data_IF_061859488195
#
_entry.id   IF_061859488195
#
_cell.length_a   1.000
_cell.length_b   1.000
_cell.length_c   1.000
_cell.angle_alpha   90.00
_cell.angle_beta   90.00
_cell.angle_gamma   90.00
#
_symmetry.space_group_name_H-M   'P 1'
#
loop_
_entity.id
_entity.type
_entity.pdbx_description
1 polymer ?
#
# COMPACT_ATOMS: atom_id res chain seq x y z
N UNK A 1 23.64 -17.94 12.98
CA UNK A 1 22.36 -16.56 13.75
C UNK A 1 21.22 -17.05 12.46
N UNK A 2 20.09 -17.72 13.70
CA UNK A 2 19.07 -17.68 12.61
C UNK A 2 18.89 -16.10 11.98
N UNK A 3 18.07 -15.88 10.76
CA UNK A 3 17.95 -15.26 9.91
C UNK A 3 16.45 -15.00 10.38
N UNK A 4 16.12 -13.93 10.95
CA UNK A 4 15.08 -13.10 11.19
C UNK A 4 13.79 -13.91 9.89
N UNK A 5 12.93 -14.51 10.25
CA UNK A 5 11.57 -14.65 9.22
C UNK A 5 11.14 -12.99 8.50
N UNK A 6 11.34 -13.27 7.38
CA UNK A 6 10.55 -11.85 5.94
C UNK A 6 9.15 -12.41 6.20
N UNK A 7 8.26 -11.35 6.72
CA UNK A 7 7.01 -11.11 6.24
C UNK A 7 6.48 -10.10 5.08
N UNK A 8 5.66 -10.64 4.54
CA UNK A 8 4.89 -9.51 3.50
C UNK A 8 3.30 -9.32 3.68
N UNK A 9 3.39 -7.45 4.48
CA UNK A 9 1.99 -7.48 4.51
C UNK A 9 1.69 -6.72 3.39
N UNK A 10 0.15 -7.06 2.61
CA UNK A 10 -0.34 -6.48 1.71
C UNK A 10 -2.05 -6.09 2.37
N UNK A 11 -2.24 -4.85 2.29
CA UNK A 11 -3.86 -4.69 2.92
C UNK A 11 -4.67 -3.58 2.28
N UNK A 12 -5.77 -3.67 2.29
CA UNK A 12 -6.22 -2.39 1.62
C UNK A 12 -6.74 -1.22 2.57
N UNK A 13 -6.70 -1.59 4.26
CA UNK A 13 -7.13 -1.01 5.12
C UNK A 13 -6.04 -0.03 6.30
N UNK A 14 -5.84 0.26 6.61
CA UNK A 14 -4.64 0.75 7.82
C UNK A 14 -4.79 2.06 8.47
N UNK A 15 -5.24 2.31 9.72
CA UNK A 15 -4.88 3.22 10.99
C UNK A 15 -3.73 3.51 10.75
N UNK A 16 -3.43 5.04 11.00
CA UNK A 16 -4.42 5.88 10.75
C UNK A 16 -4.83 6.72 9.80
N UNK A 17 -4.65 5.88 8.29
CA UNK A 17 -4.30 6.45 7.24
C UNK A 17 -6.20 6.47 6.36
N UNK A 18 -6.45 5.28 6.63
CA UNK A 18 -8.24 5.53 6.20
C UNK A 18 -8.89 5.50 7.87
N UNK A 19 -10.01 5.88 7.79
CA UNK A 19 -11.04 5.32 9.25
C UNK A 19 -11.28 4.44 9.38
N UNK A 20 -11.06 3.92 10.81
CA UNK A 20 -11.25 3.21 11.90
C UNK A 20 -12.28 1.76 11.55
N UNK A 21 -11.78 0.95 10.83
CA UNK A 21 -12.81 -0.44 10.63
C UNK A 21 -12.08 -1.32 11.63
N UNK A 22 -12.82 -2.48 11.51
CA UNK A 22 -11.99 -3.61 11.94
C UNK A 22 -10.77 -4.26 11.06
N UNK A 23 -10.98 -4.27 9.79
CA UNK A 23 -9.96 -4.61 8.64
C UNK A 23 -8.45 -3.30 9.30
N UNK A 24 -8.94 -1.80 8.84
CA UNK A 24 -7.93 -0.93 9.10
C UNK A 24 -7.26 -1.34 10.39
N UNK A 25 -8.19 -1.41 11.87
CA UNK A 25 -7.12 -1.73 12.99
C UNK A 25 -6.03 -3.07 12.80
N UNK A 26 -6.72 -4.01 12.13
CA UNK A 26 -5.92 -5.46 12.05
C UNK A 26 -5.11 -5.00 11.35
N UNK A 27 -5.05 -4.57 10.16
CA UNK A 27 -3.84 -3.74 9.44
C UNK A 27 -2.92 -3.37 9.91
N UNK A 28 -3.00 -2.32 10.78
CA UNK A 28 -2.18 -1.81 11.47
C UNK A 28 -1.26 -2.97 12.59
N UNK A 29 -2.47 -3.64 13.28
CA UNK A 29 -1.91 -4.42 14.72
C UNK A 29 -1.52 -5.37 14.44
N UNK A 30 -1.50 -6.29 13.41
CA UNK A 30 -1.12 -7.46 13.06
C UNK A 30 0.32 -7.28 12.49
N UNK A 31 0.90 -6.63 11.23
CA UNK A 31 2.31 -6.04 11.02
C UNK A 31 3.01 -5.43 12.53
N UNK A 32 2.32 -4.39 13.42
CA UNK A 32 3.73 -4.24 14.78
C UNK A 32 3.47 -5.24 15.55
N UNK A 33 2.79 -6.00 15.85
CA UNK A 33 3.17 -7.32 16.33
C UNK A 33 3.86 -8.05 16.16
N UNK A 34 4.27 -8.99 14.31
CA UNK A 34 4.40 -9.22 13.74
C UNK A 34 6.36 -8.44 13.80
N UNK A 35 6.37 -7.80 14.09
CA UNK A 35 7.55 -6.53 14.12
C UNK A 35 8.14 -6.55 15.41
N UNK A 36 7.35 -6.71 16.36
CA UNK A 36 7.83 -6.45 17.66
C UNK A 36 8.15 -7.77 18.39
N UNK A 37 7.85 -9.40 17.28
CA UNK A 37 8.19 -10.12 17.44
C UNK A 37 9.78 -10.32 16.86
N UNK A 38 10.11 -9.50 16.42
CA UNK A 38 11.47 -9.57 15.92
C UNK A 38 11.82 -9.84 14.31
N UNK A 39 11.01 -9.72 13.80
CA UNK A 39 10.26 -10.08 12.19
C UNK A 39 11.16 -8.95 11.40
N UNK A 40 11.47 -9.35 10.00
CA UNK A 40 11.78 -7.97 9.25
C UNK A 40 10.65 -8.30 8.29
N UNK A 41 9.56 -7.12 8.44
CA UNK A 41 8.22 -6.96 8.31
C UNK A 41 8.46 -5.55 6.76
N UNK A 42 7.68 -5.84 5.69
CA UNK A 42 7.40 -4.53 4.63
C UNK A 42 5.19 -4.28 4.86
N UNK A 43 4.95 -3.69 4.72
CA UNK A 43 3.84 -3.50 4.41
C UNK A 43 2.93 -2.52 3.28
N UNK A 44 2.36 -2.49 2.56
CA UNK A 44 2.04 -1.90 1.26
C UNK A 44 0.29 -1.92 1.52
N UNK A 45 -0.14 -1.09 0.88
CA UNK A 45 -1.57 -0.45 0.85
C UNK A 45 -1.43 0.36 -0.29
N UNK A 46 -2.62 0.37 -0.73
CA UNK A 46 -2.99 1.55 -2.21
C UNK A 46 -2.84 2.74 -1.52
N UNK A 47 -2.33 4.00 -2.26
CA UNK A 47 -2.75 5.56 -1.30
C UNK A 47 -4.16 5.56 -2.26
N UNK A 48 -5.48 5.60 -1.48
CA UNK A 48 -6.46 5.94 -1.75
C UNK A 48 -6.58 7.57 -2.05
N UNK A 49 -7.16 8.27 -2.47
CA UNK A 49 -7.63 9.34 -2.64
C UNK A 49 -7.88 9.98 -2.04
N UNK A 50 -8.41 9.78 -0.63
CA UNK A 50 -9.07 10.26 0.75
C UNK A 50 -8.03 10.20 1.29
N UNK A 51 -6.57 9.56 1.60
CA UNK A 51 -5.43 9.61 2.24
C UNK A 51 -4.12 11.08 1.98
N UNK A 52 -4.64 11.86 2.63
CA UNK A 52 -3.81 13.42 2.96
C UNK A 52 -2.38 13.03 3.09
N UNK A 53 -1.62 12.94 1.89
CA UNK A 53 -0.27 13.04 1.65
C UNK A 53 0.31 14.53 2.60
N UNK A 54 0.09 15.41 2.34
CA UNK A 54 0.88 16.37 3.49
C UNK A 54 0.62 15.99 4.92
N UNK A 55 -0.55 16.05 5.42
CA UNK A 55 -1.54 15.32 6.83
C UNK A 55 -0.02 13.84 7.83
N UNK A 56 -0.14 13.20 6.61
CA UNK A 56 0.40 11.80 6.80
C UNK A 56 2.02 11.79 6.19
N UNK A 57 2.18 13.47 5.61
CA UNK A 57 4.10 12.86 5.63
C UNK A 57 4.49 12.00 4.47
N UNK A 58 3.83 11.44 3.59
CA UNK A 58 3.67 10.57 2.75
C UNK A 58 4.77 11.13 1.36
N UNK A 59 6.06 10.73 1.18
CA UNK A 59 6.99 10.90 -0.07
C UNK A 59 7.46 10.10 -0.55
N UNK A 60 7.22 10.36 -1.81
CA UNK A 60 7.53 9.53 -3.29
C UNK A 60 9.22 8.59 -2.82
N UNK A 61 8.84 7.57 -2.88
CA UNK A 61 10.36 6.76 -3.32
C UNK A 61 10.48 7.05 -4.97
N UNK A 62 11.55 7.93 -5.00
CA UNK A 62 11.93 8.53 -6.68
C UNK A 62 12.71 6.64 -7.18
N UNK A 63 13.60 6.12 -6.31
CA UNK A 63 14.03 4.96 -6.94
C UNK A 63 13.08 3.53 -7.36
N UNK A 64 11.94 3.75 -6.44
CA UNK A 64 11.51 2.48 -7.16
C UNK A 64 10.58 2.93 -7.75
N UNK A 65 9.68 4.35 -8.25
CA UNK A 65 8.69 4.60 -8.60
C UNK A 65 8.92 4.68 -10.29
N UNK A 66 7.99 5.36 -11.40
CA UNK A 66 8.73 5.99 -12.52
C UNK A 66 8.72 4.04 -13.58
N UNK A 67 8.07 3.26 -13.51
CA UNK A 67 8.22 1.66 -14.32
C UNK A 67 6.48 1.60 -14.57
N UNK A 68 6.54 1.45 -15.95
CA UNK A 68 4.98 0.75 -16.62
C UNK A 68 4.69 -0.18 -15.65
N UNK A 69 3.66 -0.43 -15.63
CA UNK A 69 2.65 -1.74 -15.04
C UNK A 69 1.71 -1.77 -16.69
N UNK A 70 1.59 -2.84 -17.10
CA UNK A 70 0.39 -3.29 -18.40
C UNK A 70 -0.94 -3.66 -17.13
N UNK A 71 -2.43 -2.85 -17.53
CA UNK A 71 -3.27 -3.86 -17.17
C UNK A 71 -4.63 -3.48 -18.42
N UNK A 72 -5.19 -4.45 -18.45
CA UNK A 72 -5.74 -4.00 -19.73
C UNK A 72 -5.11 -3.58 -20.94
N UNK A 73 -4.09 -4.23 -21.55
CA UNK A 73 -3.32 -3.49 -22.85
C UNK A 73 -3.27 -2.26 -22.31
N UNK A 74 -3.16 -1.36 -21.42
CA UNK A 74 -2.87 -0.10 -21.03
C UNK A 74 -1.56 0.22 -20.42
N UNK A 75 -0.28 0.91 -20.51
CA UNK A 75 0.48 1.31 -19.15
C UNK A 75 0.17 2.39 -18.42
N UNK A 76 0.01 1.89 -17.52
CA UNK A 76 -0.40 2.80 -16.38
C UNK A 76 1.33 2.86 -15.02
N UNK A 77 1.59 4.21 -14.73
CA UNK A 77 2.52 4.56 -14.25
C UNK A 77 3.07 4.33 -12.87
N UNK A 78 3.39 3.18 -11.94
CA UNK A 78 3.63 2.94 -10.90
C UNK A 78 3.78 3.88 -9.91
N UNK A 79 3.66 4.64 -9.07
CA UNK A 79 4.57 5.72 -8.38
C UNK A 79 4.06 4.96 -6.54
N UNK A 80 5.57 4.65 -6.34
CA UNK A 80 5.39 3.96 -5.17
C UNK A 80 5.75 5.69 -3.93
N UNK A 81 5.02 5.67 -3.13
CA UNK A 81 4.89 6.53 -1.48
C UNK A 81 5.34 5.92 -0.43
N UNK A 82 5.85 6.42 0.35
CA UNK A 82 6.10 5.52 2.03
C UNK A 82 5.79 6.86 3.14
N UNK A 83 5.51 6.37 4.04
CA UNK A 83 5.17 7.43 5.46
C UNK A 83 5.44 6.23 6.30
N UNK A 84 5.35 6.79 7.77
CA UNK A 84 5.64 6.41 8.77
C UNK A 84 4.86 6.05 10.02
N UNK A 85 4.38 5.12 10.52
CA UNK A 85 3.56 5.70 11.71
C UNK A 85 4.55 5.57 13.08
N UNK A 86 4.65 6.50 13.41
CA UNK A 86 5.93 6.31 14.67
C UNK A 86 5.35 6.31 15.63
N UNK A 87 4.31 5.37 16.28
CA UNK A 87 3.29 5.16 17.41
C UNK A 87 3.62 3.68 17.25
N UNK A 88 3.47 2.88 15.91
CA UNK A 88 3.99 1.62 15.54
C UNK A 88 5.36 1.62 15.68
N UNK A 89 6.45 2.49 15.18
CA UNK A 89 8.01 2.27 14.37
C UNK A 89 7.95 1.84 12.82
N UNK A 90 7.00 1.53 12.76
CA UNK A 90 6.59 1.00 11.37
C UNK A 90 6.26 2.12 10.19
N UNK A 91 7.10 1.54 8.84
CA UNK A 91 7.30 2.25 7.63
C UNK A 91 5.84 1.51 6.80
N UNK A 92 5.43 2.54 5.90
CA UNK A 92 4.28 1.89 4.99
C UNK A 92 4.60 2.12 3.96
N UNK A 93 4.44 1.59 2.85
CA UNK A 93 4.46 1.29 1.42
C UNK A 93 3.31 1.76 0.95
N UNK A 94 3.18 3.17 -0.26
CA UNK A 94 2.02 3.48 -0.54
C UNK A 94 1.88 2.93 -2.54
N UNK A 95 1.26 1.57 -2.96
CA UNK A 95 1.18 1.79 -4.59
C UNK A 95 0.13 2.99 -4.63
N UNK A 96 0.37 4.05 -5.44
CA UNK A 96 -0.18 5.24 -6.11
C UNK A 96 -0.61 5.03 -7.35
N UNK A 97 -1.12 5.65 -8.30
CA UNK A 97 -1.80 5.89 -9.47
C UNK A 97 -2.62 6.55 -9.72
N UNK A 98 -2.45 8.00 -11.00
CA UNK A 98 -3.55 8.75 -11.00
C UNK A 98 -4.80 8.26 -11.21
N UNK A 99 -4.82 6.86 -12.44
CA UNK A 99 -5.74 6.65 -12.84
C UNK A 99 -6.52 5.64 -11.64
N UNK A 100 -6.15 4.88 -10.96
CA UNK A 100 -6.52 4.49 -10.32
C UNK A 100 -7.39 4.64 -9.14
N UNK A 101 -5.90 5.77 -8.35
CA UNK A 101 -6.28 5.58 -6.97
C UNK A 101 -6.84 7.38 -6.30
N UNK A 102 -6.44 8.44 -6.80
CA UNK A 102 -5.97 9.73 -6.80
C UNK A 102 -7.54 10.12 -6.65
N UNK A 103 -8.54 9.68 -7.40
CA UNK A 103 -9.91 10.18 -8.19
C UNK A 103 -10.82 9.78 -7.15
N UNK A 104 -10.77 8.39 -6.28
CA UNK A 104 -11.74 7.92 -6.13
C UNK A 104 -11.68 7.44 -4.54
N UNK A 105 -12.50 7.12 -4.08
CA UNK A 105 -12.29 6.31 -2.63
C UNK A 105 -11.97 5.18 -2.44
N UNK A 106 -12.28 4.66 -1.71
CA UNK A 106 -11.64 2.77 -1.76
C UNK A 106 -12.77 1.98 -2.99
N UNK A 107 -13.37 1.06 -2.26
CA UNK A 107 -14.08 -0.24 -3.19
C UNK A 107 -15.48 0.54 -4.01
N UNK A 108 -16.00 2.00 -2.72
CA UNK A 108 -17.42 2.27 -3.08
C UNK A 108 -17.51 3.78 -2.71
N UNK A 109 -18.06 4.57 -3.50
CA UNK A 109 -17.80 5.92 -3.95
C UNK A 109 -19.28 6.59 -2.62
N UNK A 110 -19.22 7.57 -2.76
CA UNK A 110 -20.61 8.35 -1.65
C UNK A 110 -21.56 7.81 -1.45
N UNK A 111 -22.12 6.88 -2.76
CA UNK A 111 -23.45 6.53 -2.68
C UNK A 111 -23.10 4.58 -1.94
N UNK A 112 -22.48 4.19 -1.98
CA UNK A 112 -21.98 2.93 -1.57
C UNK A 112 -21.88 2.47 -2.81
N UNK A 113 -22.31 2.73 -4.07
CA UNK A 113 -21.85 1.74 -5.26
C UNK A 113 -20.16 1.50 -5.82
N UNK A 114 -20.36 0.53 -6.13
CA UNK A 114 -19.03 -0.14 -6.61
C UNK A 114 -18.50 0.31 -7.74
N UNK A 115 -17.43 0.55 -7.70
CA UNK A 115 -16.85 1.36 -8.94
C UNK A 115 -16.72 0.00 -9.90
N UNK A 116 -16.72 0.36 -11.48
CA UNK A 116 -16.56 -0.49 -12.59
C UNK A 116 -15.39 -0.80 -12.85
N UNK A 117 -13.80 -0.51 -12.40
CA UNK A 117 -12.60 -0.30 -12.45
C UNK A 117 -11.84 -1.08 -11.17
N UNK A 118 -12.81 -1.85 -9.88
CA UNK A 118 -12.40 -2.27 -8.81
C UNK A 118 -11.32 -3.59 -9.11
N UNK A 119 -11.45 -4.54 -10.28
CA UNK A 119 -10.40 -5.60 -10.73
C UNK A 119 -9.32 -4.98 -11.28
N UNK A 120 -9.15 -3.85 -12.26
CA UNK A 120 -8.17 -3.15 -12.71
C UNK A 120 -7.54 -2.98 -11.78
N UNK A 121 -7.94 -2.11 -10.81
CA UNK A 121 -7.22 -1.66 -9.19
C UNK A 121 -6.32 -2.42 -8.38
N UNK A 122 -7.42 -3.63 -8.22
CA UNK A 122 -6.93 -4.95 -7.40
C UNK A 122 -5.64 -5.24 -8.25
N UNK A 123 -5.48 -5.64 -9.70
CA UNK A 123 -4.61 -5.87 -10.33
C UNK A 123 -3.33 -5.29 -10.51
N UNK A 124 -3.43 -3.99 -10.59
CA UNK A 124 -2.53 -2.91 -10.44
C UNK A 124 -1.43 -2.69 -8.99
N UNK A 125 -3.09 -2.91 -8.18
CA UNK A 125 -1.91 -2.66 -6.89
C UNK A 125 -0.89 -4.20 -6.72
N UNK A 126 -2.03 -5.20 -6.89
CA UNK A 126 -1.11 -6.79 -6.67
C UNK A 126 0.42 -6.44 -7.70
N UNK A 127 -0.11 -6.50 -9.09
CA UNK A 127 1.57 -6.01 -9.48
C UNK A 127 2.19 -5.02 -8.93
N UNK A 128 1.93 -3.62 -8.53
CA UNK A 128 2.70 -3.04 -8.05
C UNK A 128 3.32 -3.43 -6.53
N UNK A 129 3.17 -4.09 -5.91
CA UNK A 129 3.43 -4.74 -4.59
C UNK A 129 4.43 -5.93 -5.53
N UNK A 130 4.23 -7.04 -6.04
CA UNK A 130 5.45 -7.71 -6.54
C UNK A 130 6.22 -6.72 -6.74
N UNK A 131 6.36 -5.97 -8.29
CA UNK A 131 7.69 -5.24 -9.20
C UNK A 131 8.48 -4.26 -7.64
N UNK A 132 7.62 -3.79 -6.62
CA UNK A 132 8.26 -3.12 -5.96
C UNK A 132 8.99 -4.10 -5.05
N UNK A 133 8.50 -5.12 -4.54
CA UNK A 133 9.58 -6.56 -3.53
C UNK A 133 10.65 -6.82 -4.67
N UNK A 134 10.26 -7.04 -5.83
CA UNK A 134 11.88 -7.51 -6.32
C UNK A 134 12.48 -6.31 -6.71
N UNK A 135 12.23 -5.06 -6.65
CA UNK A 135 13.22 -3.77 -7.23
C UNK A 135 14.29 -3.35 -5.69
N UNK A 136 13.38 -4.13 -4.63
CA UNK A 136 13.63 -3.80 -3.37
C UNK A 136 15.01 -5.03 -2.90
N UNK A 137 14.78 -5.54 -4.22
CA UNK A 137 15.64 -7.12 -3.89
C UNK A 137 15.53 -7.67 -2.47
N UNK A 138 14.37 -7.69 -1.74
CA UNK A 138 13.55 -8.47 -0.33
C UNK A 138 12.67 -9.46 -0.78
N UNK A 139 13.09 -10.61 -0.90
CA UNK A 139 11.91 -11.62 -0.76
C UNK A 139 11.58 -11.67 0.81
N UNK A 140 10.45 -12.28 1.16
CA UNK A 140 9.59 -12.48 2.20
C UNK A 140 10.26 -14.41 2.11
#
# INVERSE_FOLDING_TARGET
>A
MIKAKKILFVTQEMTPYVSESTLASLGRKVPQATQEDKREIRTFMPKWGHINERRNQLHEVIRLSGMNLVVDDTDHTLVIKVASIPSARMQVYFIDNDDFFTKRKMARDDKGAEYKDNAERAAFFARGVLETVKKLRWAP
#
